data_IF_667540304946
#
_entry.id   IF_667540304946
#
_cell.length_a   1.000
_cell.length_b   1.000
_cell.length_c   1.000
_cell.angle_alpha   90.00
_cell.angle_beta   90.00
_cell.angle_gamma   90.00
#
_symmetry.space_group_name_H-M   'P 1'
#
loop_
_entity.id
_entity.type
_entity.pdbx_description
1 polymer ?
2 water ?
#
# COMPACT_ATOMS: atom_id res chain seq x y z
N UNK A 14 29.07 -0.50 -13.23
CA UNK A 14 28.30 0.49 -12.48
C UNK A 14 26.84 0.60 -12.88
N UNK A 15 26.29 -0.30 -13.67
CA UNK A 15 24.82 -0.30 -13.81
C UNK A 15 24.28 -1.64 -13.28
N UNK A 16 23.22 -1.62 -12.46
CA UNK A 16 22.69 -2.85 -11.89
C UNK A 16 22.16 -3.77 -12.95
N UNK A 17 22.17 -5.06 -12.64
CA UNK A 17 21.54 -6.09 -13.45
C UNK A 17 20.02 -5.97 -13.41
N UNK A 18 19.48 -5.46 -12.27
CA UNK A 18 18.02 -5.37 -12.08
C UNK A 18 17.39 -4.01 -12.30
N UNK A 19 16.36 -4.04 -13.13
CA UNK A 19 15.52 -2.87 -13.33
C UNK A 19 14.87 -2.39 -12.07
N UNK A 20 14.52 -1.11 -12.10
CA UNK A 20 13.63 -0.53 -11.08
C UNK A 20 12.35 -0.10 -11.71
N UNK A 21 11.24 -0.44 -11.04
CA UNK A 21 9.96 0.17 -11.36
C UNK A 21 9.49 0.93 -10.13
N UNK A 22 8.94 2.12 -10.37
CA UNK A 22 8.38 2.92 -9.26
C UNK A 22 7.06 3.44 -9.72
N UNK A 23 6.08 3.28 -8.83
CA UNK A 23 4.71 3.70 -9.05
C UNK A 23 4.19 4.51 -7.89
N UNK A 24 3.52 5.63 -8.17
CA UNK A 24 3.08 6.55 -7.11
C UNK A 24 1.58 6.81 -7.24
N UNK A 25 0.89 6.71 -6.11
CA UNK A 25 -0.55 6.99 -5.95
C UNK A 25 -0.81 8.11 -5.00
N UNK A 26 -2.00 8.71 -5.10
CA UNK A 26 -2.55 9.47 -4.01
C UNK A 26 -3.44 8.54 -3.21
N UNK A 27 -3.09 8.43 -1.94
CA UNK A 27 -3.74 7.53 -1.02
C UNK A 27 -2.86 6.33 -0.68
N UNK A 28 -2.96 5.87 0.56
CA UNK A 28 -2.25 4.68 1.05
C UNK A 28 -2.93 3.37 0.61
N UNK A 29 -4.26 3.25 0.73
CA UNK A 29 -4.85 2.00 0.24
C UNK A 29 -4.53 1.65 -1.23
N UNK A 30 -4.52 2.59 -2.19
CA UNK A 30 -4.13 2.24 -3.58
C UNK A 30 -2.67 1.80 -3.68
N UNK A 31 -1.74 2.28 -2.84
CA UNK A 31 -0.38 1.81 -2.98
C UNK A 31 -0.26 0.38 -2.51
N UNK A 32 -1.05 -0.02 -1.52
CA UNK A 32 -1.02 -1.39 -1.06
C UNK A 32 -1.58 -2.28 -2.18
N UNK A 33 -2.67 -1.83 -2.82
CA UNK A 33 -3.28 -2.54 -3.97
C UNK A 33 -2.26 -2.70 -5.05
N UNK A 34 -1.59 -1.62 -5.42
CA UNK A 34 -0.57 -1.71 -6.46
C UNK A 34 0.53 -2.68 -6.11
N UNK A 35 1.07 -2.60 -4.90
CA UNK A 35 2.20 -3.42 -4.50
C UNK A 35 1.83 -4.86 -4.56
N UNK A 36 0.67 -5.23 -4.04
CA UNK A 36 0.24 -6.62 -4.05
C UNK A 36 0.03 -7.13 -5.45
N UNK A 37 -0.58 -6.35 -6.33
CA UNK A 37 -0.80 -6.77 -7.70
C UNK A 37 0.51 -6.94 -8.42
N UNK A 38 1.48 -6.09 -8.17
CA UNK A 38 2.79 -6.13 -8.82
C UNK A 38 3.50 -7.44 -8.49
N UNK A 39 3.59 -7.82 -7.21
CA UNK A 39 4.38 -8.98 -6.82
C UNK A 39 3.65 -10.25 -7.18
N UNK A 40 2.33 -10.19 -7.42
CA UNK A 40 1.57 -11.34 -7.88
C UNK A 40 1.60 -11.49 -9.40
N UNK A 41 2.21 -10.57 -10.11
CA UNK A 41 2.12 -10.56 -11.59
C UNK A 41 3.44 -10.86 -12.27
N UNK A 42 4.51 -10.92 -11.52
CA UNK A 42 5.81 -11.15 -12.15
C UNK A 42 6.84 -11.52 -11.11
N UNK A 43 8.00 -11.98 -11.58
CA UNK A 43 9.07 -12.30 -10.69
C UNK A 43 9.81 -11.01 -10.34
N UNK A 44 9.26 -10.31 -9.36
CA UNK A 44 9.79 -9.07 -8.83
C UNK A 44 9.83 -9.09 -7.31
N UNK A 45 10.62 -8.21 -6.74
CA UNK A 45 10.71 -8.02 -5.28
C UNK A 45 10.29 -6.57 -5.00
N UNK A 46 9.37 -6.37 -4.04
CA UNK A 46 9.07 -5.04 -3.54
C UNK A 46 10.18 -4.75 -2.53
N UNK A 47 10.90 -3.65 -2.76
CA UNK A 47 12.04 -3.29 -1.91
C UNK A 47 11.80 -2.19 -0.92
N UNK A 48 10.92 -1.25 -1.23
CA UNK A 48 10.75 -0.08 -0.40
C UNK A 48 9.50 0.69 -0.81
N UNK A 49 9.09 1.63 0.05
CA UNK A 49 8.09 2.62 -0.29
C UNK A 49 8.55 3.97 0.20
N UNK A 50 8.04 5.00 -0.45
CA UNK A 50 8.32 6.40 -0.16
C UNK A 50 7.04 7.14 0.23
N UNK A 51 7.04 7.75 1.41
CA UNK A 51 5.96 8.61 1.85
C UNK A 51 6.31 9.97 1.29
N UNK A 52 5.62 10.43 0.24
CA UNK A 52 6.04 11.60 -0.58
C UNK A 52 5.49 12.92 -0.08
N UNK A 53 4.51 12.86 0.78
CA UNK A 53 3.75 14.04 1.22
C UNK A 53 2.53 14.21 0.38
N UNK A 54 1.59 15.06 0.89
CA UNK A 54 0.37 15.32 0.14
C UNK A 54 -0.38 14.02 -0.07
N UNK A 55 -0.27 13.10 0.89
CA UNK A 55 -0.94 11.83 0.84
C UNK A 55 -0.56 10.96 -0.37
N UNK A 56 0.62 11.22 -0.96
CA UNK A 56 1.13 10.40 -2.06
C UNK A 56 2.15 9.47 -1.55
N UNK A 57 2.16 8.28 -2.16
CA UNK A 57 3.10 7.22 -1.78
C UNK A 57 3.64 6.55 -3.03
N UNK A 58 4.94 6.21 -3.05
CA UNK A 58 5.50 5.47 -4.16
C UNK A 58 5.96 4.12 -3.67
N UNK A 59 5.79 3.09 -4.49
CA UNK A 59 6.32 1.75 -4.21
C UNK A 59 7.40 1.45 -5.25
N UNK A 60 8.48 0.84 -4.81
CA UNK A 60 9.66 0.54 -5.64
C UNK A 60 9.85 -0.95 -5.71
N UNK A 61 9.93 -1.47 -6.93
CA UNK A 61 10.13 -2.89 -7.20
C UNK A 61 11.41 -3.09 -8.02
N UNK A 62 11.97 -4.28 -7.90
CA UNK A 62 13.16 -4.65 -8.66
C UNK A 62 12.97 -6.00 -9.31
N UNK A 63 13.52 -6.16 -10.52
CA UNK A 63 13.50 -7.46 -11.19
C UNK A 63 14.05 -7.28 -12.58
N UNK A 64 14.10 -8.36 -13.36
CA UNK A 64 14.44 -8.20 -14.76
C UNK A 64 13.45 -7.28 -15.43
N UNK A 65 13.87 -6.50 -16.45
CA UNK A 65 12.97 -5.50 -16.97
C UNK A 65 11.64 -6.10 -17.50
N UNK A 66 11.69 -7.27 -18.14
CA UNK A 66 10.44 -7.82 -18.73
C UNK A 66 9.43 -8.14 -17.60
N UNK A 67 9.94 -8.60 -16.48
CA UNK A 67 9.12 -8.92 -15.30
C UNK A 67 8.60 -7.64 -14.65
N UNK A 68 9.44 -6.63 -14.52
CA UNK A 68 8.99 -5.32 -14.00
C UNK A 68 7.94 -4.72 -14.88
N UNK A 69 8.04 -4.84 -16.23
CA UNK A 69 7.02 -4.29 -17.08
C UNK A 69 5.65 -4.98 -16.82
N UNK A 70 5.62 -6.33 -16.73
CA UNK A 70 4.36 -7.02 -16.55
C UNK A 70 3.79 -6.68 -15.14
N UNK A 71 4.67 -6.63 -14.15
CA UNK A 71 4.27 -6.21 -12.81
C UNK A 71 3.68 -4.81 -12.79
N UNK A 72 4.32 -3.89 -13.50
CA UNK A 72 3.85 -2.50 -13.56
C UNK A 72 2.46 -2.39 -14.18
N UNK A 73 2.17 -3.19 -15.21
CA UNK A 73 0.87 -3.12 -15.85
C UNK A 73 -0.17 -3.51 -14.78
N UNK A 74 0.12 -4.53 -13.97
CA UNK A 74 -0.86 -4.95 -12.94
C UNK A 74 -0.97 -3.93 -11.85
N UNK A 75 0.13 -3.30 -11.44
CA UNK A 75 0.07 -2.28 -10.41
C UNK A 75 -0.76 -1.07 -10.88
N UNK A 76 -0.59 -0.62 -12.12
CA UNK A 76 -1.32 0.49 -12.67
C UNK A 76 -2.81 0.20 -12.62
N UNK A 77 -3.20 -0.98 -13.02
CA UNK A 77 -4.62 -1.31 -13.02
C UNK A 77 -5.14 -1.37 -11.60
N UNK A 78 -4.40 -1.96 -10.67
CA UNK A 78 -4.89 -2.09 -9.30
C UNK A 78 -5.03 -0.73 -8.63
N UNK A 79 -4.10 0.18 -8.89
CA UNK A 79 -4.21 1.52 -8.35
C UNK A 79 -5.46 2.23 -8.81
N UNK A 80 -5.72 2.19 -10.10
CA UNK A 80 -6.85 2.87 -10.69
C UNK A 80 -8.18 2.30 -10.26
N UNK A 81 -8.22 1.00 -9.94
CA UNK A 81 -9.42 0.29 -9.59
C UNK A 81 -9.67 0.31 -8.10
N UNK A 82 -8.79 0.88 -7.32
CA UNK A 82 -9.05 0.97 -5.88
C UNK A 82 -10.07 2.09 -5.63
N UNK A 83 -11.08 1.82 -4.78
CA UNK A 83 -12.07 2.89 -4.47
C UNK A 83 -11.41 4.18 -3.94
N UNK A 84 -11.59 5.28 -4.65
CA UNK A 84 -11.02 6.56 -4.29
C UNK A 84 -9.53 6.73 -4.60
N UNK A 85 -8.94 5.71 -5.18
CA UNK A 85 -7.50 5.79 -5.48
C UNK A 85 -7.20 6.59 -6.74
N UNK A 86 -6.01 7.22 -6.77
CA UNK A 86 -5.54 7.96 -7.95
C UNK A 86 -4.13 7.52 -8.31
N UNK A 87 -3.91 7.07 -9.53
CA UNK A 87 -2.54 6.88 -10.04
C UNK A 87 -1.95 8.22 -10.45
N UNK A 88 -0.76 8.54 -9.96
CA UNK A 88 -0.11 9.80 -10.26
C UNK A 88 0.98 9.74 -11.29
N UNK A 89 1.90 8.80 -11.16
CA UNK A 89 3.10 8.77 -12.02
C UNK A 89 3.78 7.41 -11.86
N UNK A 90 4.52 6.96 -12.87
CA UNK A 90 5.27 5.71 -12.78
C UNK A 90 6.47 5.78 -13.72
N UNK A 91 7.45 4.93 -13.47
CA UNK A 91 8.60 4.82 -14.37
C UNK A 91 9.15 3.42 -14.29
N UNK A 92 9.80 3.02 -15.37
CA UNK A 92 10.64 1.83 -15.40
C UNK A 92 12.03 2.21 -15.93
N UNK A 93 13.06 1.89 -15.18
CA UNK A 93 14.47 2.13 -15.61
C UNK A 93 15.16 0.79 -15.70
N UNK A 94 15.52 0.34 -16.93
CA UNK A 94 15.96 -1.03 -17.12
C UNK A 94 17.21 -1.48 -16.41
N UNK A 95 18.19 -0.59 -16.40
CA UNK A 95 19.53 -0.91 -15.93
C UNK A 95 20.07 0.34 -15.13
N UNK A 96 19.55 0.61 -13.97
CA UNK A 96 19.87 1.90 -13.28
C UNK A 96 21.32 1.90 -12.89
N UNK A 97 21.91 3.10 -13.00
CA UNK A 97 23.29 3.31 -12.55
C UNK A 97 23.41 3.09 -11.08
N UNK A 98 24.53 2.51 -10.66
CA UNK A 98 24.81 2.28 -9.25
C UNK A 98 24.72 3.51 -8.34
N UNK A 99 25.06 4.68 -8.85
CA UNK A 99 24.98 5.89 -8.05
C UNK A 99 23.51 6.17 -7.66
N UNK A 100 22.55 5.82 -8.51
CA UNK A 100 21.15 6.01 -8.17
C UNK A 100 20.78 5.14 -6.99
N UNK A 101 21.18 3.89 -7.03
CA UNK A 101 20.89 2.98 -5.89
C UNK A 101 21.56 3.42 -4.63
N UNK A 102 22.73 4.03 -4.74
CA UNK A 102 23.51 4.49 -3.58
C UNK A 102 22.83 5.63 -2.85
N UNK A 103 22.15 6.50 -3.59
CA UNK A 103 21.59 7.70 -3.01
C UNK A 103 20.09 7.55 -2.66
N UNK A 104 19.34 6.82 -3.50
CA UNK A 104 17.91 6.68 -3.32
C UNK A 104 17.60 5.34 -2.69
N UNK A 105 16.53 5.31 -1.86
CA UNK A 105 16.23 4.07 -1.15
C UNK A 105 15.52 3.09 -2.06
N UNK A 106 16.25 2.41 -2.95
CA UNK A 106 15.69 1.50 -3.92
C UNK A 106 16.47 0.20 -3.99
N UNK A 107 17.41 0.00 -3.08
CA UNK A 107 18.18 -1.25 -3.00
C UNK A 107 17.45 -2.36 -2.29
N UNK A 108 18.04 -3.55 -2.33
CA UNK A 108 17.55 -4.71 -1.61
C UNK A 108 18.02 -4.72 -0.15
N UNK A 109 17.09 -4.60 0.79
CA UNK A 109 17.42 -4.63 2.21
C UNK A 109 17.32 -6.05 2.78
N UNK A 110 17.86 -6.22 4.00
CA UNK A 110 17.91 -7.58 4.54
C UNK A 110 16.50 -8.13 4.85
N UNK A 111 15.47 -7.30 5.00
CA UNK A 111 14.14 -7.82 5.30
C UNK A 111 13.45 -8.44 4.08
N UNK A 112 13.96 -8.20 2.88
CA UNK A 112 13.31 -8.77 1.71
C UNK A 112 14.12 -9.92 1.10
N UNK A 113 15.28 -10.23 1.69
CA UNK A 113 16.11 -11.32 1.19
C UNK A 113 15.32 -12.64 1.18
N UNK A 114 14.53 -12.86 2.23
CA UNK A 114 13.79 -14.11 2.37
C UNK A 114 12.77 -14.35 1.26
N UNK A 115 12.39 -13.27 0.57
CA UNK A 115 11.38 -13.35 -0.53
C UNK A 115 12.05 -13.34 -1.91
N UNK A 116 13.37 -13.29 -1.96
CA UNK A 116 14.07 -13.25 -3.25
C UNK A 116 15.05 -14.42 -3.43
N UNK B 18 -3.75 -13.60 6.54
CA UNK B 18 -4.99 -12.84 6.77
C UNK B 18 -5.11 -11.67 5.79
N UNK B 19 -6.35 -11.34 5.46
CA UNK B 19 -6.62 -10.18 4.64
C UNK B 19 -6.18 -8.89 5.27
N UNK B 20 -5.97 -7.89 4.42
CA UNK B 20 -5.72 -6.50 4.87
C UNK B 20 -6.82 -5.63 4.38
N UNK B 21 -7.34 -4.80 5.29
CA UNK B 21 -8.20 -3.69 4.95
C UNK B 21 -7.52 -2.40 5.32
N UNK B 22 -7.59 -1.42 4.41
CA UNK B 22 -7.02 -0.10 4.72
C UNK B 22 -8.04 0.92 4.31
N UNK B 23 -8.26 1.88 5.21
CA UNK B 23 -9.25 2.96 5.01
C UNK B 23 -8.63 4.29 5.37
N UNK B 24 -8.80 5.29 4.51
CA UNK B 24 -8.20 6.58 4.70
C UNK B 24 -9.20 7.70 4.69
N UNK B 25 -9.08 8.58 5.67
CA UNK B 25 -9.93 9.78 5.86
C UNK B 25 -9.12 11.06 5.77
N UNK B 26 -9.83 12.16 5.51
CA UNK B 26 -9.31 13.48 5.81
C UNK B 26 -9.79 13.84 7.19
N UNK B 27 -8.82 14.06 8.05
CA UNK B 27 -9.05 14.41 9.46
C UNK B 27 -8.68 13.23 10.40
N UNK B 28 -8.23 13.55 11.60
CA UNK B 28 -7.89 12.58 12.64
C UNK B 28 -9.16 12.04 13.40
N UNK B 29 -10.12 12.93 13.77
CA UNK B 29 -11.33 12.39 14.42
C UNK B 29 -12.03 11.31 13.60
N UNK B 30 -12.23 11.48 12.27
CA UNK B 30 -12.91 10.41 11.55
C UNK B 30 -12.09 9.12 11.48
N UNK B 31 -10.76 9.14 11.57
CA UNK B 31 -10.03 7.86 11.54
C UNK B 31 -10.23 7.12 12.83
N UNK B 32 -10.37 7.83 13.94
CA UNK B 32 -10.68 7.21 15.19
C UNK B 32 -12.04 6.57 15.13
N UNK B 33 -13.00 7.28 14.57
CA UNK B 33 -14.37 6.77 14.44
C UNK B 33 -14.36 5.51 13.60
N UNK B 34 -13.71 5.57 12.45
CA UNK B 34 -13.60 4.39 11.59
C UNK B 34 -12.96 3.22 12.28
N UNK B 35 -11.83 3.42 12.94
CA UNK B 35 -11.12 2.34 13.60
C UNK B 35 -11.98 1.69 14.66
N UNK B 36 -12.66 2.49 15.48
CA UNK B 36 -13.48 1.94 16.55
C UNK B 36 -14.64 1.15 15.96
N UNK B 37 -15.29 1.70 14.93
CA UNK B 37 -16.40 0.98 14.30
C UNK B 37 -15.93 -0.32 13.69
N UNK B 38 -14.78 -0.34 13.06
CA UNK B 38 -14.27 -1.55 12.40
C UNK B 38 -14.06 -2.65 13.43
N UNK B 39 -13.36 -2.41 14.53
CA UNK B 39 -13.03 -3.47 15.49
C UNK B 39 -14.29 -3.90 16.26
N UNK B 40 -15.34 -3.07 16.29
CA UNK B 40 -16.60 -3.44 16.91
C UNK B 40 -17.55 -4.14 15.94
N UNK B 41 -17.16 -4.33 14.70
CA UNK B 41 -18.05 -4.90 13.67
C UNK B 41 -17.59 -6.24 13.16
N UNK B 42 -16.41 -6.69 13.54
CA UNK B 42 -15.94 -7.99 13.04
C UNK B 42 -14.73 -8.45 13.81
N UNK B 43 -14.34 -9.72 13.60
CA UNK B 43 -13.22 -10.26 14.26
C UNK B 43 -11.97 -9.84 13.48
N UNK B 44 -11.49 -8.60 13.72
CA UNK B 44 -10.32 -8.02 13.13
C UNK B 44 -9.42 -7.39 14.18
N UNK B 45 -8.18 -7.21 13.79
CA UNK B 45 -7.18 -6.53 14.65
C UNK B 45 -6.75 -5.25 13.91
N UNK B 46 -6.80 -4.09 14.58
CA UNK B 46 -6.18 -2.86 14.05
C UNK B 46 -4.69 -2.99 14.34
N UNK B 47 -3.89 -3.02 13.28
CA UNK B 47 -2.45 -3.22 13.42
C UNK B 47 -1.61 -1.96 13.36
N UNK B 48 -2.09 -0.92 12.68
CA UNK B 48 -1.32 0.29 12.52
C UNK B 48 -2.16 1.42 11.97
N UNK B 49 -1.62 2.65 12.03
CA UNK B 49 -2.18 3.77 11.26
C UNK B 49 -1.05 4.50 10.57
N UNK B 50 -1.39 5.20 9.51
CA UNK B 50 -0.44 5.96 8.71
C UNK B 50 -0.83 7.44 8.69
N UNK B 51 0.10 8.32 9.09
CA UNK B 51 -0.07 9.73 8.92
C UNK B 51 0.37 10.04 7.53
N UNK B 52 -0.57 10.31 6.61
CA UNK B 52 -0.25 10.39 5.17
C UNK B 52 0.19 11.75 4.71
N UNK B 53 -0.01 12.75 5.54
CA UNK B 53 0.16 14.13 5.11
C UNK B 53 -1.16 14.72 4.63
N UNK B 54 -1.21 16.08 4.57
CA UNK B 54 -2.44 16.77 4.10
C UNK B 54 -3.63 16.38 4.95
N UNK B 55 -3.34 16.18 6.23
CA UNK B 55 -4.33 15.81 7.22
C UNK B 55 -5.11 14.57 6.92
N UNK B 56 -4.48 13.66 6.14
CA UNK B 56 -5.08 12.36 5.84
C UNK B 56 -4.43 11.31 6.69
N UNK B 57 -5.23 10.33 7.10
CA UNK B 57 -4.77 9.22 7.93
C UNK B 57 -5.40 7.94 7.41
N UNK B 58 -4.62 6.87 7.39
CA UNK B 58 -5.11 5.57 7.02
C UNK B 58 -5.02 4.62 8.21
N UNK B 59 -6.05 3.81 8.42
CA UNK B 59 -6.02 2.76 9.45
C UNK B 59 -5.95 1.42 8.74
N UNK B 60 -5.14 0.53 9.27
CA UNK B 60 -4.93 -0.81 8.68
C UNK B 60 -5.38 -1.90 9.60
N UNK B 61 -6.21 -2.79 9.09
CA UNK B 61 -6.76 -3.89 9.86
C UNK B 61 -6.45 -5.23 9.19
N UNK B 62 -6.42 -6.28 9.98
CA UNK B 62 -6.19 -7.63 9.49
C UNK B 62 -7.22 -8.56 10.04
N UNK B 63 -7.62 -9.54 9.26
CA UNK B 63 -8.55 -10.59 9.70
C UNK B 63 -8.91 -11.46 8.53
N UNK B 64 -9.73 -12.48 8.79
CA UNK B 64 -10.27 -13.21 7.64
C UNK B 64 -11.04 -12.26 6.72
N UNK B 65 -11.04 -12.50 5.40
CA UNK B 65 -11.61 -11.53 4.49
C UNK B 65 -13.09 -11.22 4.77
N UNK B 66 -13.88 -12.22 5.14
CA UNK B 66 -15.32 -11.96 5.39
C UNK B 66 -15.52 -10.98 6.58
N UNK B 67 -14.64 -11.11 7.54
CA UNK B 67 -14.67 -10.26 8.73
C UNK B 67 -14.15 -8.85 8.38
N UNK B 68 -13.12 -8.78 7.59
CA UNK B 68 -12.58 -7.48 7.13
C UNK B 68 -13.63 -6.76 6.31
N UNK B 69 -14.41 -7.48 5.49
CA UNK B 69 -15.46 -6.85 4.72
C UNK B 69 -16.51 -6.21 5.64
N UNK B 70 -17.00 -6.95 6.63
CA UNK B 70 -18.03 -6.41 7.52
C UNK B 70 -17.48 -5.23 8.31
N UNK B 71 -16.26 -5.37 8.79
CA UNK B 71 -15.60 -4.27 9.47
C UNK B 71 -15.46 -3.04 8.59
N UNK B 72 -15.02 -3.23 7.36
CA UNK B 72 -14.86 -2.13 6.44
C UNK B 72 -16.16 -1.35 6.17
N UNK B 73 -17.28 -2.09 6.07
CA UNK B 73 -18.55 -1.44 5.85
C UNK B 73 -18.86 -0.49 7.03
N UNK B 74 -18.59 -0.96 8.24
CA UNK B 74 -18.84 -0.14 9.42
C UNK B 74 -17.90 1.04 9.46
N UNK B 75 -16.63 0.84 9.12
CA UNK B 75 -15.67 1.92 9.11
C UNK B 75 -16.01 3.00 8.09
N UNK B 76 -16.45 2.65 6.89
CA UNK B 76 -16.87 3.61 5.87
C UNK B 76 -18.01 4.43 6.39
N UNK B 77 -18.99 3.79 7.01
CA UNK B 77 -20.14 4.54 7.48
C UNK B 77 -19.70 5.48 8.62
N UNK B 78 -18.85 5.01 9.55
CA UNK B 78 -18.41 5.85 10.68
C UNK B 78 -17.63 7.04 10.20
N UNK B 79 -16.73 6.88 9.23
CA UNK B 79 -16.01 8.00 8.70
C UNK B 79 -16.92 9.07 8.09
N UNK B 80 -17.87 8.65 7.26
CA UNK B 80 -18.79 9.57 6.64
C UNK B 80 -19.73 10.23 7.64
N UNK B 81 -20.05 9.55 8.73
CA UNK B 81 -21.03 10.02 9.72
C UNK B 81 -20.36 11.01 10.69
N UNK B 82 -19.03 11.11 10.69
CA UNK B 82 -18.30 11.95 11.66
C UNK B 82 -18.43 13.42 11.25
N UNK B 83 -18.76 14.30 12.22
CA UNK B 83 -18.82 15.74 11.86
C UNK B 83 -17.54 16.28 11.22
N UNK B 84 -17.65 16.79 10.00
CA UNK B 84 -16.50 17.28 9.27
C UNK B 84 -15.59 16.20 8.64
N UNK B 85 -15.86 14.94 8.93
CA UNK B 85 -15.00 13.85 8.39
C UNK B 85 -15.32 13.58 6.95
N UNK B 86 -14.30 13.21 6.19
CA UNK B 86 -14.51 12.75 4.83
C UNK B 86 -13.71 11.46 4.60
N UNK B 87 -14.34 10.50 3.94
CA UNK B 87 -13.74 9.28 3.44
C UNK B 87 -13.05 9.49 2.09
N UNK B 88 -11.77 9.17 2.03
CA UNK B 88 -10.98 9.36 0.81
C UNK B 88 -10.83 8.14 -0.05
N UNK B 89 -10.47 7.02 0.52
CA UNK B 89 -10.13 5.84 -0.27
C UNK B 89 -10.08 4.64 0.68
N UNK B 90 -10.32 3.44 0.15
CA UNK B 90 -10.23 2.20 0.94
C UNK B 90 -9.93 1.04 0.04
N UNK B 91 -9.42 -0.02 0.64
CA UNK B 91 -9.15 -1.24 -0.10
C UNK B 91 -9.24 -2.45 0.82
N UNK B 92 -9.59 -3.58 0.22
CA UNK B 92 -9.51 -4.90 0.84
C UNK B 92 -8.67 -5.82 -0.04
N UNK B 93 -7.59 -6.39 0.52
CA UNK B 93 -6.76 -7.38 -0.20
C UNK B 93 -6.88 -8.70 0.51
N UNK B 94 -7.55 -9.71 -0.10
CA UNK B 94 -7.88 -10.95 0.61
C UNK B 94 -6.78 -11.79 1.21
N UNK B 95 -5.73 -11.93 0.42
CA UNK B 95 -4.63 -12.85 0.71
C UNK B 95 -3.31 -12.18 0.27
N UNK B 96 -2.82 -11.21 0.99
CA UNK B 96 -1.68 -10.41 0.45
C UNK B 96 -0.45 -11.26 0.41
N UNK B 97 0.39 -11.00 -0.60
CA UNK B 97 1.69 -11.62 -0.64
C UNK B 97 2.54 -11.17 0.52
N UNK B 98 3.31 -12.07 1.09
CA UNK B 98 4.09 -11.78 2.26
C UNK B 98 5.13 -10.66 2.07
N UNK B 99 5.63 -10.44 0.83
CA UNK B 99 6.54 -9.33 0.58
C UNK B 99 5.88 -7.99 0.90
N UNK B 100 4.56 -7.86 0.76
CA UNK B 100 3.88 -6.60 1.07
C UNK B 100 4.03 -6.23 2.52
N UNK B 101 3.73 -7.17 3.42
CA UNK B 101 3.91 -6.75 4.83
C UNK B 101 5.34 -6.70 5.32
N UNK B 102 6.31 -7.20 4.56
CA UNK B 102 7.74 -6.99 4.87
C UNK B 102 8.20 -5.57 4.63
N UNK B 103 7.49 -4.84 3.75
CA UNK B 103 7.89 -3.51 3.39
C UNK B 103 6.95 -2.46 3.99
N UNK B 104 5.66 -2.71 3.95
CA UNK B 104 4.65 -1.78 4.49
C UNK B 104 4.29 -2.14 5.91
N UNK B 105 3.92 -1.10 6.72
CA UNK B 105 3.70 -1.36 8.15
C UNK B 105 2.28 -1.86 8.37
N UNK B 106 1.96 -3.08 7.96
CA UNK B 106 0.63 -3.71 8.01
C UNK B 106 0.70 -5.08 8.67
N UNK B 107 1.88 -5.47 9.17
CA UNK B 107 2.05 -6.71 9.93
C UNK B 107 1.51 -6.64 11.34
N UNK B 108 1.52 -7.80 11.98
CA UNK B 108 1.00 -7.96 13.33
C UNK B 108 2.02 -7.59 14.40
N UNK B 109 3.27 -7.96 14.16
CA UNK B 109 4.31 -7.92 15.18
C UNK B 109 4.41 -6.61 15.92
N UNK B 110 5.14 -6.60 17.05
CA UNK B 110 5.22 -5.40 17.90
C UNK B 110 5.88 -4.20 17.20
#
# INVERSE_FOLDING_TARGET
MGSSHHHHHHSQDPMSQQAIGSLETKGFPPILAAADAMVKAGRITIVSYMRAGSARFAVNIRGDVSEVKTAMDAGIEAAKNTPGGTLETWVIIPRPHENVEAVFPIGFGPEVEQYRLSAEGTGSGRR
MGSSHHHHHHSQDPMSQQAIGSLETKGFPPILAAADAMVKAGRITIVSYMRAGSARFAVNIRGDVSEVKTAMDAGIEAAKNTPGGTLETWVIIPRPHENVEAVFPIGFGPEVEQYRLSAEGTGSGRR
#
